data_IF_890539346541
#
_entry.id   IF_890539346541
#
_cell.length_a   1.000
_cell.length_b   1.000
_cell.length_c   1.000
_cell.angle_alpha   90.00
_cell.angle_beta   90.00
_cell.angle_gamma   90.00
#
_symmetry.space_group_name_H-M   'P 1'
#
loop_
_entity.id
_entity.type
_entity.pdbx_description
1 polymer ?
#
# COMPACT_ATOMS: atom_id res chain seq x y z
N UNK A 1 13.55 3.94 11.13
CA UNK A 1 12.12 4.51 11.37
C UNK A 1 10.93 4.75 10.85
N UNK A 2 10.87 4.47 9.88
CA UNK A 2 9.71 4.86 9.28
C UNK A 2 9.53 3.57 8.01
N UNK A 3 11.21 3.02 7.54
CA UNK A 3 10.89 2.11 6.92
C UNK A 3 11.32 0.17 7.45
N UNK A 4 11.67 0.95 9.17
CA UNK A 4 11.53 -0.83 9.59
C UNK A 4 9.73 -0.36 10.64
N UNK A 5 9.47 0.71 10.62
CA UNK A 5 7.58 0.41 10.51
C UNK A 5 7.19 -0.25 9.47
N UNK A 6 7.69 -0.23 7.77
CA UNK A 6 7.23 -0.86 7.34
C UNK A 6 7.36 -2.44 7.35
N UNK A 7 8.82 -2.33 7.80
CA UNK A 7 9.73 -3.82 7.46
C UNK A 7 8.52 -5.24 8.55
N UNK A 8 8.05 -4.75 9.80
CA UNK A 8 7.52 -4.74 10.91
C UNK A 8 5.73 -5.14 10.76
N UNK A 9 5.42 -4.36 9.33
CA UNK A 9 3.66 -4.70 8.92
C UNK A 9 4.00 -5.44 7.66
N UNK A 10 4.79 -6.15 7.20
CA UNK A 10 4.81 -6.66 6.28
C UNK A 10 3.90 -7.99 6.38
N UNK A 11 3.06 -8.63 5.45
CA UNK A 11 1.82 -8.91 5.39
C UNK A 11 0.08 -8.24 5.44
N UNK A 12 0.28 -7.25 6.05
CA UNK A 12 -0.87 -6.41 6.45
C UNK A 12 -0.62 -5.52 5.08
N UNK A 13 -2.17 -5.48 5.33
CA UNK A 13 -3.38 -4.56 3.99
C UNK A 13 -2.80 -3.11 4.28
N UNK A 14 -2.69 -2.20 3.26
CA UNK A 14 -2.28 -0.56 3.46
C UNK A 14 -3.07 0.20 2.61
N UNK A 15 -3.01 1.38 2.55
CA UNK A 15 -3.84 2.59 1.91
C UNK A 15 -2.48 3.33 1.87
N UNK A 16 -1.99 4.18 0.71
CA UNK A 16 -1.01 4.42 0.42
C UNK A 16 -1.32 5.48 -0.25
N UNK A 17 -1.14 6.71 0.18
CA UNK A 17 -1.03 8.06 -0.81
C UNK A 17 0.21 8.69 -1.57
N UNK A 18 0.55 9.05 -2.23
CA UNK A 18 1.52 9.88 -2.85
C UNK A 18 1.69 10.80 -3.64
N UNK A 19 2.56 11.62 -3.57
CA UNK A 19 2.92 12.94 -3.90
C UNK A 19 2.70 12.89 -5.85
N UNK A 20 2.61 11.72 -6.16
CA UNK A 20 2.89 11.00 -7.82
C UNK A 20 2.11 10.08 -8.27
N UNK A 21 2.00 10.14 -9.14
CA UNK A 21 0.91 9.48 -9.92
C UNK A 21 1.48 7.82 -9.87
N UNK A 22 0.57 6.88 -9.57
CA UNK A 22 -0.77 7.07 -9.64
C UNK A 22 -1.65 7.43 -8.07
N UNK A 23 -0.91 7.92 -7.53
CA UNK A 23 -1.33 8.82 -6.26
C UNK A 23 -2.38 7.94 -4.93
N UNK A 24 -2.46 6.67 -5.29
CA UNK A 24 -3.61 5.89 -4.38
C UNK A 24 -2.84 4.66 -4.72
N UNK A 25 -2.15 3.70 -3.86
CA UNK A 25 -2.25 2.37 -3.50
C UNK A 25 -2.88 1.62 -2.31
N UNK A 26 -3.62 0.74 -2.54
CA UNK A 26 -4.55 -0.18 -1.97
C UNK A 26 -4.00 -1.40 -1.95
N UNK A 27 -3.41 -2.49 -1.27
CA UNK A 27 -2.55 -3.69 -1.56
C UNK A 27 -1.96 -4.25 0.01
N UNK A 28 -1.47 -5.09 -0.59
CA UNK A 28 -0.58 -5.83 1.06
C UNK A 28 0.61 -5.74 0.92
N UNK A 29 1.35 -4.97 1.62
CA UNK A 29 2.84 -5.10 1.97
C UNK A 29 3.58 -6.48 1.90
N UNK A 30 4.18 -7.09 0.86
CA UNK A 30 4.65 -7.69 0.54
C UNK A 30 6.22 -7.93 0.85
N UNK A 31 6.76 -7.13 0.66
CA UNK A 31 8.56 -7.16 1.26
C UNK A 31 8.82 -4.97 1.61
N UNK A 32 9.89 -5.09 2.19
CA UNK A 32 11.21 -3.68 1.94
C UNK A 32 11.71 -4.31 1.62
N UNK A 33 12.33 -3.33 0.30
CA UNK A 33 14.04 -3.23 -0.49
C UNK A 33 13.86 -2.07 -0.02
N UNK A 34 15.36 -1.45 0.29
CA UNK A 34 16.18 -0.58 1.30
C UNK A 34 15.29 0.34 1.32
N UNK A 35 15.16 1.77 0.64
CA UNK A 35 13.98 2.63 0.79
C UNK A 35 12.56 2.58 -0.20
N UNK A 36 11.92 1.15 -0.89
CA UNK A 36 11.13 0.88 -0.87
C UNK A 36 10.05 0.01 -0.08
N UNK A 37 8.95 0.44 -0.20
CA UNK A 37 7.86 -0.60 0.04
C UNK A 37 7.56 -1.00 -1.13
N UNK A 38 7.47 -2.83 -1.43
CA UNK A 38 6.86 -3.48 -2.09
C UNK A 38 5.65 -3.28 -1.64
N UNK A 39 4.36 -2.86 -2.78
CA UNK A 39 2.76 -3.26 -2.54
C UNK A 39 2.38 -4.27 -3.62
N UNK A 40 1.63 -5.71 -3.13
CA UNK A 40 0.61 -5.93 -4.24
C UNK A 40 -0.42 -5.52 -4.38
N UNK A 41 -0.93 -4.73 -5.26
CA UNK A 41 -1.87 -3.84 -5.32
C UNK A 41 -2.97 -3.94 -5.72
N UNK A 42 -4.14 -4.08 -5.33
CA UNK A 42 -5.49 -4.45 -5.27
C UNK A 42 -6.38 -3.43 -6.40
N UNK A 43 -6.05 -2.48 -5.56
CA UNK A 43 -6.71 -1.21 -6.57
C UNK A 43 -5.62 0.42 -6.17
N UNK A 44 -6.15 0.96 -7.30
CA UNK A 44 -5.50 2.10 -7.64
C UNK A 44 -6.11 3.45 -7.93
N UNK A 45 -5.50 4.18 -8.33
CA UNK A 45 -6.49 5.58 -9.34
C UNK A 45 -6.56 5.09 -11.05
N UNK A 46 -6.25 4.25 -11.52
CA UNK A 46 -6.46 3.45 -12.50
C UNK A 46 -6.38 2.07 -12.40
N UNK A 47 -7.49 1.21 -13.27
CA UNK A 47 -7.65 -0.25 -13.10
C UNK A 47 -6.77 -0.50 -13.91
N UNK A 48 -6.06 -0.21 -14.89
CA UNK A 48 -4.96 -0.59 -15.67
C UNK A 48 -3.94 -1.02 -14.99
N UNK A 49 -3.28 -0.41 -13.85
CA UNK A 49 -2.26 -0.64 -13.13
C UNK A 49 -2.79 -1.66 -11.69
N UNK A 50 -3.46 -1.36 -11.66
CA UNK A 50 -3.96 -3.10 -10.56
C UNK A 50 -3.14 -4.21 -10.50
N UNK A 51 -3.79 -5.26 -9.83
CA UNK A 51 -3.22 -6.73 -10.02
C UNK A 51 -1.59 -6.76 -10.52
N UNK A 52 -0.83 -5.99 -9.51
CA UNK A 52 0.57 -6.23 -9.76
C UNK A 52 1.52 -5.67 -8.70
N UNK A 53 2.55 -5.88 -8.25
CA UNK A 53 3.66 -5.06 -7.34
C UNK A 53 4.20 -3.92 -7.74
N UNK A 54 3.67 -2.55 -6.95
CA UNK A 54 3.97 -1.78 -6.86
C UNK A 54 5.59 -1.26 -6.05
N UNK A 55 6.73 -0.99 -6.46
CA UNK A 55 7.88 -0.61 -5.22
C UNK A 55 7.26 0.99 -5.19
N UNK A 56 6.96 1.39 -4.16
CA UNK A 56 6.74 2.54 -3.92
C UNK A 56 7.72 3.03 -3.07
N UNK A 57 8.59 4.34 -3.25
CA UNK A 57 9.57 4.97 -2.78
C UNK A 57 8.87 5.29 -1.21
N UNK A 58 9.31 5.00 -0.08
CA UNK A 58 8.72 5.35 1.20
C UNK A 58 9.17 7.16 1.02
N UNK A 59 9.84 8.10 0.89
CA UNK A 59 9.87 9.18 0.63
C UNK A 59 8.57 10.05 -0.39
N UNK A 60 8.31 9.42 -1.05
CA UNK A 60 6.95 9.95 -1.73
C UNK A 60 5.72 9.55 -0.72
N UNK A 61 5.56 8.73 0.60
CA UNK A 61 4.71 8.60 1.29
C UNK A 61 4.05 10.00 1.75
N UNK A 62 3.50 10.54 1.21
CA UNK A 62 2.67 11.62 2.18
C UNK A 62 1.77 11.26 3.11
N UNK A 63 1.11 9.75 2.84
CA UNK A 63 -0.10 9.53 4.23
C UNK A 63 0.05 8.26 3.95
N UNK A 64 -0.31 7.50 5.20
CA UNK A 64 -0.82 6.31 5.09
C UNK A 64 -1.61 5.38 6.03
N UNK A 65 -2.13 4.21 5.63
CA UNK A 65 -3.12 3.85 6.60
C UNK A 65 -2.87 2.37 6.98
N UNK A 66 -2.27 1.06 7.98
CA UNK A 66 -1.69 0.07 7.72
C UNK A 66 -3.11 -0.48 8.39
N UNK A 67 -3.54 -1.29 8.40
CA UNK A 67 -4.47 -2.36 9.20
C UNK A 67 -3.69 -3.20 10.14
N UNK A 68 -4.40 -2.86 11.42
CA UNK A 68 -3.16 -3.27 12.64
C UNK A 68 -4.03 -4.37 13.59
N UNK A 69 -5.09 -4.40 13.03
CA UNK A 69 -6.05 -5.09 13.96
C UNK A 69 -7.02 -4.56 15.21
N UNK A 70 -6.62 -3.71 15.65
CA UNK A 70 -7.30 -2.72 16.38
C UNK A 70 -8.00 -1.53 15.64
N UNK A 71 -7.86 -1.20 14.64
CA UNK A 71 -8.40 0.11 13.75
C UNK A 71 -9.71 -0.71 13.18
N UNK A 72 -10.58 0.39 11.55
CA UNK A 72 -10.86 -0.06 11.30
C UNK A 72 -10.65 -0.94 9.99
N UNK A 73 -11.08 -1.61 9.52
CA UNK A 73 -10.68 -2.98 8.43
C UNK A 73 -10.77 -1.63 6.69
N UNK A 74 -9.73 -1.97 5.92
CA UNK A 74 -9.48 -1.43 4.78
C UNK A 74 -11.04 -2.30 4.13
N UNK A 75 -12.22 -1.48 3.58
CA UNK A 75 -12.65 -2.68 2.55
C UNK A 75 -12.19 -3.45 1.32
N UNK A 76 -12.94 -4.66 0.99
CA UNK A 76 -12.71 -4.94 0.14
C UNK A 76 -13.52 -4.08 -1.24
N UNK A 77 -12.87 -3.44 -2.02
CA UNK A 77 -13.26 -3.12 -2.96
C UNK A 77 -13.41 -3.88 -4.28
N UNK A 78 -13.61 -4.70 -4.36
CA UNK A 78 -14.72 -5.87 -5.39
C UNK A 78 -15.48 -5.05 -5.60
N UNK A 79 -16.12 -4.78 -7.04
CA UNK A 79 -17.38 -4.14 -7.94
C UNK A 79 -18.03 -5.37 -7.22
N UNK A 80 -19.26 -5.01 -6.72
CA UNK A 80 -20.03 -6.49 -6.47
C UNK A 80 -20.98 -6.91 -7.77
N UNK A 81 -20.74 -8.06 -8.12
CA UNK A 81 -21.41 -8.71 -9.20
C UNK A 81 -22.62 -7.89 -10.06
#
# INVERSE_FOLDING_TARGET
MLIKYFEDEVGRKAIILCSSFPFVFIGVIIEVIDDYVVVDVETTSISQLEDRDWYIHIHDIEVFYIEDGEGPRIPELRDGD
#
